data_IF_002541285612
#
_entry.id   IF_002541285612
#
_cell.length_a   1.000
_cell.length_b   1.000
_cell.length_c   1.000
_cell.angle_alpha   90.00
_cell.angle_beta   90.00
_cell.angle_gamma   90.00
#
_symmetry.space_group_name_H-M   'P 1'
#
loop_
_entity.id
_entity.type
_entity.pdbx_description
1 polymer ?
#
# COMPACT_ATOMS: atom_id res chain seq x y z
N UNK A 1 84.18 35.12 14.45
CA UNK A 1 83.90 34.90 12.85
C UNK A 1 83.41 33.83 12.34
N UNK A 2 82.40 33.69 11.60
CA UNK A 2 81.74 33.88 10.28
C UNK A 2 79.81 33.96 10.14
N UNK A 3 80.09 35.36 9.85
CA UNK A 3 78.66 35.85 9.42
C UNK A 3 77.61 35.01 8.56
N UNK A 4 76.60 35.28 8.21
CA UNK A 4 74.92 34.61 7.62
C UNK A 4 74.93 34.75 6.07
N UNK A 5 74.87 33.95 5.46
CA UNK A 5 74.32 34.86 4.64
C UNK A 5 73.11 33.79 4.12
N UNK A 6 71.61 33.81 3.72
CA UNK A 6 70.58 33.16 3.01
C UNK A 6 70.68 32.63 1.39
N UNK A 7 69.99 31.47 0.97
CA UNK A 7 69.80 31.52 -0.46
C UNK A 7 68.06 31.12 -0.26
N UNK A 8 67.57 31.53 -0.97
CA UNK A 8 66.01 31.58 -1.12
C UNK A 8 66.31 30.07 -1.90
N UNK A 9 65.15 29.10 -1.63
CA UNK A 9 64.92 27.88 -3.06
C UNK A 9 63.43 27.73 -2.99
N UNK A 10 62.98 28.85 -3.98
CA UNK A 10 61.33 28.03 -4.24
C UNK A 10 60.96 26.87 -4.89
N UNK A 11 60.33 25.87 -4.19
CA UNK A 11 60.17 24.48 -4.55
C UNK A 11 58.33 24.94 -5.16
N UNK A 12 58.10 24.90 -6.37
CA UNK A 12 57.29 24.15 -6.86
C UNK A 12 56.23 23.49 -6.40
N UNK A 13 55.27 23.54 -6.26
CA UNK A 13 54.21 22.07 -5.90
C UNK A 13 53.26 21.63 -7.12
N UNK A 14 53.91 20.58 -7.05
CA UNK A 14 52.86 20.23 -8.20
C UNK A 14 50.96 19.59 -7.91
N UNK A 15 50.20 20.26 -7.96
CA UNK A 15 49.18 19.72 -8.04
C UNK A 15 48.72 18.29 -8.34
N UNK A 16 48.21 17.74 -7.87
CA UNK A 16 47.73 16.48 -8.12
C UNK A 16 46.45 16.35 -8.20
N UNK A 17 45.56 16.78 -9.06
CA UNK A 17 44.45 16.77 -9.16
C UNK A 17 43.60 15.33 -8.77
N UNK A 18 42.58 15.11 -7.45
CA UNK A 18 42.29 14.17 -7.15
C UNK A 18 40.96 14.00 -8.31
N UNK A 19 40.82 13.22 -9.81
CA UNK A 19 39.94 12.59 -10.00
C UNK A 19 38.80 12.63 -9.11
N UNK A 20 37.37 13.42 -8.78
CA UNK A 20 36.51 12.63 -8.21
C UNK A 20 35.73 11.66 -8.69
N UNK A 21 36.07 10.14 -7.91
CA UNK A 21 34.99 9.82 -8.44
C UNK A 21 33.46 9.51 -8.46
N UNK A 22 32.79 9.19 -9.48
CA UNK A 22 31.61 9.45 -9.73
C UNK A 22 30.75 8.37 -9.02
N UNK A 23 30.03 8.81 -7.78
CA UNK A 23 29.04 8.02 -7.28
C UNK A 23 28.62 7.01 -7.97
N UNK A 24 29.14 5.92 -8.24
CA UNK A 24 28.58 4.40 -8.48
C UNK A 24 26.88 4.72 -8.76
N UNK A 25 25.91 4.60 -9.70
CA UNK A 25 24.72 4.41 -9.85
C UNK A 25 24.01 3.47 -8.88
N UNK A 26 23.53 3.83 -7.63
CA UNK A 26 22.87 2.92 -7.19
C UNK A 26 22.07 2.06 -7.49
N UNK A 27 22.46 0.59 -7.24
CA UNK A 27 21.46 -0.23 -7.90
C UNK A 27 20.10 -0.24 -7.57
N UNK A 28 19.19 -0.06 -9.09
CA UNK A 28 17.78 -0.12 -8.55
C UNK A 28 17.23 -0.98 -7.48
N UNK A 29 16.24 -0.54 -6.45
CA UNK A 29 15.52 -1.69 -5.75
C UNK A 29 14.97 -3.07 -6.48
N UNK A 30 14.35 -2.13 -7.35
CA UNK A 30 13.75 -3.42 -8.71
C UNK A 30 14.66 -4.23 -9.88
N UNK A 31 16.25 -4.04 -9.76
CA UNK A 31 17.09 -4.54 -10.12
C UNK A 31 16.88 -6.43 -10.67
N UNK A 32 16.24 -6.98 -10.07
CA UNK A 32 15.88 -8.68 -10.31
C UNK A 32 14.63 -8.10 -11.28
N UNK A 33 13.44 -7.69 -11.25
CA UNK A 33 12.12 -7.33 -12.24
C UNK A 33 12.56 -6.88 -13.16
N UNK A 34 13.67 -5.70 -13.40
CA UNK A 34 14.07 -4.95 -14.65
C UNK A 34 14.82 -5.97 -15.09
N UNK A 35 15.68 -7.00 -14.77
CA UNK A 35 16.36 -7.91 -15.58
C UNK A 35 15.11 -9.02 -16.10
N UNK A 36 14.34 -9.50 -15.38
CA UNK A 36 13.25 -10.41 -16.01
C UNK A 36 12.59 -9.42 -16.98
N UNK A 37 12.25 -8.43 -17.16
CA UNK A 37 11.93 -7.71 -18.34
C UNK A 37 12.23 -7.25 -19.30
N UNK A 38 13.77 -7.10 -19.21
CA UNK A 38 14.17 -7.12 -20.22
C UNK A 38 14.68 -8.47 -20.79
N UNK A 39 15.04 -9.39 -20.23
CA UNK A 39 14.93 -10.68 -20.59
C UNK A 39 13.72 -11.03 -21.67
N UNK A 40 12.30 -11.24 -21.00
CA UNK A 40 11.42 -10.84 -22.17
C UNK A 40 11.38 -9.66 -23.33
N UNK A 41 12.18 -8.98 -23.53
CA UNK A 41 12.18 -7.72 -24.68
C UNK A 41 11.40 -6.99 -24.34
N UNK A 42 11.29 -6.44 -22.84
CA UNK A 42 9.94 -5.64 -22.77
C UNK A 42 10.87 -4.62 -22.05
N UNK A 43 10.27 -2.88 -22.44
CA UNK A 43 11.04 -1.71 -21.27
C UNK A 43 11.89 -1.17 -21.55
N UNK A 44 12.88 -1.94 -22.30
CA UNK A 44 14.80 -1.73 -22.89
C UNK A 44 14.94 -2.57 -23.44
N UNK A 45 15.99 -2.08 -24.28
CA UNK A 45 16.74 -2.80 -24.95
C UNK A 45 18.07 -3.66 -24.24
N UNK A 46 18.39 -3.04 -22.83
CA UNK A 46 19.24 -3.80 -22.51
C UNK A 46 18.76 -3.35 -20.93
N UNK A 47 19.24 -3.94 -19.76
CA UNK A 47 19.63 -3.08 -18.77
C UNK A 47 20.47 -2.56 -18.20
N UNK A 48 21.30 -2.23 -18.93
CA UNK A 48 22.24 -0.74 -19.04
C UNK A 48 21.28 0.45 -19.23
N UNK A 49 20.76 0.40 -20.42
CA UNK A 49 19.56 1.17 -20.90
C UNK A 49 18.38 1.38 -20.16
N UNK A 50 18.51 0.62 -18.99
CA UNK A 50 16.61 0.61 -18.07
C UNK A 50 16.92 1.90 -17.30
N UNK A 51 16.48 2.63 -17.65
CA UNK A 51 16.06 4.10 -16.92
C UNK A 51 14.98 3.90 -15.14
N UNK A 52 15.11 3.59 -14.36
CA UNK A 52 14.26 3.08 -13.36
C UNK A 52 13.62 4.16 -12.97
N UNK A 53 14.46 5.38 -12.48
CA UNK A 53 13.94 6.44 -12.20
C UNK A 53 12.75 7.31 -12.87
N UNK A 54 12.85 7.08 -14.08
CA UNK A 54 12.09 7.99 -14.66
C UNK A 54 10.72 7.25 -14.84
N UNK A 55 9.81 8.10 -15.04
CA UNK A 55 8.34 7.89 -15.06
C UNK A 55 7.94 7.01 -16.26
N UNK A 56 7.41 5.93 -15.91
CA UNK A 56 6.47 5.72 -17.55
C UNK A 56 5.83 6.43 -17.97
N UNK A 57 6.34 6.34 -19.51
CA UNK A 57 4.99 6.70 -20.37
C UNK A 57 3.62 6.38 -21.05
N UNK A 58 2.66 6.85 -21.29
CA UNK A 58 1.60 6.16 -22.01
C UNK A 58 1.86 5.12 -22.88
N UNK A 59 2.68 6.06 -23.98
CA UNK A 59 2.98 4.93 -25.06
C UNK A 59 4.01 3.95 -24.87
N UNK A 60 5.16 3.97 -23.83
CA UNK A 60 5.38 3.00 -23.00
C UNK A 60 4.78 1.70 -23.03
N UNK A 61 3.67 2.07 -21.77
CA UNK A 61 2.65 1.04 -21.03
C UNK A 61 2.21 0.01 -22.60
N UNK A 62 1.76 1.32 -23.40
CA UNK A 62 0.62 0.88 -24.32
C UNK A 62 1.50 -0.26 -24.88
N UNK A 63 2.83 0.09 -25.44
CA UNK A 63 3.95 -1.09 -26.33
C UNK A 63 3.84 -2.61 -25.48
N UNK A 64 4.26 -2.42 -24.01
CA UNK A 64 4.39 -3.24 -23.20
C UNK A 64 3.09 -4.24 -23.64
N UNK A 65 1.88 -3.03 -23.58
CA UNK A 65 0.66 -4.20 -22.90
C UNK A 65 -0.03 -4.62 -24.65
N UNK A 66 0.62 -4.35 -25.90
CA UNK A 66 0.48 -4.28 -27.67
C UNK A 66 1.57 -5.52 -27.17
N UNK A 67 2.58 -5.76 -26.93
CA UNK A 67 3.94 -6.65 -27.06
C UNK A 67 3.03 -8.18 -26.22
N UNK A 68 2.01 -7.88 -25.20
CA UNK A 68 1.34 -8.79 -24.50
C UNK A 68 -0.35 -9.52 -25.24
N UNK A 69 -0.73 -8.91 -26.27
CA UNK A 69 -1.33 -9.36 -27.35
C UNK A 69 -2.58 -8.25 -27.04
N UNK A 70 -2.09 -7.03 -26.50
CA UNK A 70 -3.61 -6.28 -26.33
C UNK A 70 -3.90 -5.20 -27.07
N UNK A 71 -4.93 -4.89 -27.06
CA UNK A 71 -5.57 -4.07 -28.19
C UNK A 71 -5.38 -2.59 -27.39
N UNK A 72 -4.59 -1.92 -27.30
CA UNK A 72 -4.57 -0.44 -26.97
C UNK A 72 -4.18 0.66 -27.94
N UNK A 73 -5.20 1.59 -28.09
CA UNK A 73 -4.94 2.52 -28.26
C UNK A 73 -5.06 4.23 -27.53
N UNK A 74 -3.55 4.84 -27.44
CA UNK A 74 -3.17 6.21 -26.75
C UNK A 74 -3.09 7.28 -27.44
N UNK A 75 -3.15 8.21 -27.08
CA UNK A 75 -3.43 9.33 -28.24
C UNK A 75 -2.33 10.46 -27.53
N UNK A 76 -2.39 10.29 -26.18
CA UNK A 76 -1.26 11.13 -25.98
C UNK A 76 -0.21 10.27 -25.41
N UNK A 77 1.03 10.47 -26.53
CA UNK A 77 2.15 9.27 -26.10
C UNK A 77 3.51 9.77 -24.78
N UNK A 78 3.35 11.40 -24.56
CA UNK A 78 4.63 11.38 -23.45
C UNK A 78 3.94 11.48 -22.06
N UNK A 79 2.86 11.67 -21.92
CA UNK A 79 2.18 11.41 -20.45
C UNK A 79 2.88 10.56 -19.22
N UNK A 80 3.01 10.67 -18.09
CA UNK A 80 3.47 9.93 -17.25
C UNK A 80 2.01 9.50 -16.45
N UNK A 81 2.19 8.49 -16.50
CA UNK A 81 1.23 7.02 -15.94
C UNK A 81 1.16 6.81 -14.96
N UNK A 82 -0.31 7.11 -13.86
CA UNK A 82 -0.16 6.90 -12.75
C UNK A 82 -0.15 5.88 -12.29
N UNK A 83 0.13 5.38 -10.91
CA UNK A 83 0.20 4.03 -9.99
C UNK A 83 -1.15 3.77 -10.60
N UNK A 84 -2.56 4.28 -10.31
CA UNK A 84 -3.92 3.87 -10.14
C UNK A 84 -4.06 3.43 -11.84
N UNK A 85 -3.62 4.39 -12.86
CA UNK A 85 -3.65 3.80 -14.53
C UNK A 85 -3.06 2.51 -14.78
N UNK A 86 -1.40 2.31 -14.10
CA UNK A 86 -0.97 1.48 -14.54
C UNK A 86 -1.59 -0.18 -13.71
N UNK A 87 -2.18 -0.21 -12.45
CA UNK A 87 -3.21 -0.98 -11.99
C UNK A 87 -4.37 -1.09 -12.38
N UNK A 88 -5.08 -0.26 -13.10
CA UNK A 88 -6.66 -0.47 -13.73
C UNK A 88 -5.82 -1.22 -15.00
N UNK A 89 -5.07 -0.74 -15.89
CA UNK A 89 -4.04 -1.31 -17.34
C UNK A 89 -4.18 -2.91 -16.97
N UNK A 90 -3.17 -3.13 -15.68
CA UNK A 90 -2.76 -4.51 -15.90
C UNK A 90 -3.84 -5.70 -15.27
N UNK A 91 -4.73 -4.65 -14.61
CA UNK A 91 -5.97 -5.43 -14.46
C UNK A 91 -6.86 -5.60 -15.38
N UNK A 92 -7.08 -4.60 -15.97
CA UNK A 92 -7.44 -5.39 -17.80
C UNK A 92 -7.20 -6.17 -18.44
N UNK A 93 -5.51 -6.30 -18.84
CA UNK A 93 -5.14 -7.13 -19.23
C UNK A 93 -5.17 -8.57 -18.73
N UNK A 94 -5.15 -9.13 -17.14
CA UNK A 94 -5.59 -10.04 -16.59
C UNK A 94 -7.55 -10.43 -16.77
N UNK A 95 -7.93 -9.73 -17.25
CA UNK A 95 -9.16 -10.06 -17.38
C UNK A 95 -10.48 -10.13 -16.46
N UNK A 96 -10.19 -9.24 -15.21
CA UNK A 96 -10.32 -8.53 -13.96
C UNK A 96 -11.60 -7.63 -13.52
N UNK A 97 -11.50 -7.13 -15.04
CA UNK A 97 -12.00 -5.85 -14.67
C UNK A 97 -13.41 -5.94 -14.42
N UNK A 98 -14.10 -6.43 -15.03
CA UNK A 98 -15.65 -6.79 -14.37
C UNK A 98 -15.49 -7.02 -12.79
N UNK A 99 -14.96 -7.74 -12.21
CA UNK A 99 -14.78 -7.88 -11.05
C UNK A 99 -14.41 -7.31 -10.43
N UNK A 100 -13.02 -6.23 -10.68
CA UNK A 100 -12.94 -5.23 -10.05
C UNK A 100 -14.16 -3.85 -10.26
N UNK A 101 -14.88 -3.84 -11.09
CA UNK A 101 -16.07 -2.77 -11.45
C UNK A 101 -17.35 -3.12 -10.30
N UNK A 102 -17.44 -4.39 -10.41
CA UNK A 102 -18.54 -5.07 -9.67
C UNK A 102 -18.05 -4.79 -8.21
N UNK A 103 -17.09 -5.07 -7.52
CA UNK A 103 -16.58 -4.73 -6.26
C UNK A 103 -16.77 -3.20 -5.86
N UNK A 104 -16.72 -2.48 -6.99
CA UNK A 104 -16.42 -1.01 -6.90
C UNK A 104 -18.05 -0.56 -6.58
N UNK A 105 -18.94 -0.85 -7.27
CA UNK A 105 -20.14 -0.76 -7.54
C UNK A 105 -21.16 -1.08 -6.25
N UNK A 106 -20.54 -2.22 -5.79
CA UNK A 106 -20.86 -3.04 -4.97
C UNK A 106 -21.06 -2.01 -3.22
N UNK A 107 -19.80 -1.52 -3.27
CA UNK A 107 -19.65 -0.78 -2.25
C UNK A 107 -20.32 0.20 -2.27
N UNK A 108 -20.42 1.59 -3.80
CA UNK A 108 -21.56 2.37 -3.79
C UNK A 108 -22.85 1.97 -3.34
N UNK A 109 -23.42 0.71 -3.83
CA UNK A 109 -24.98 0.33 -3.65
C UNK A 109 -24.94 0.28 -2.29
N UNK A 110 -23.73 -0.35 -1.39
CA UNK A 110 -24.05 0.02 0.04
C UNK A 110 -24.06 1.52 0.84
N UNK A 111 -23.65 2.44 0.16
CA UNK A 111 -23.65 3.65 0.29
C UNK A 111 -22.31 4.11 0.56
N UNK A 112 -21.19 3.19 0.42
CA UNK A 112 -19.51 3.25 1.01
C UNK A 112 -18.71 4.40 0.16
N UNK A 113 -19.66 5.17 -1.01
CA UNK A 113 -18.82 6.46 -1.96
C UNK A 113 -17.37 6.01 -1.82
N UNK A 114 -16.89 4.75 -2.33
CA UNK A 114 -15.55 4.37 -2.69
C UNK A 114 -14.70 5.83 -3.97
N UNK A 115 -13.58 5.58 -3.58
CA UNK A 115 -12.97 6.13 -5.01
C UNK A 115 -13.08 5.45 -6.27
N UNK A 116 -12.44 5.81 -7.13
CA UNK A 116 -12.80 4.94 -8.23
C UNK A 116 -11.98 4.15 -8.81
N UNK A 117 -11.13 4.05 -7.99
CA UNK A 117 -9.95 2.81 -8.07
C UNK A 117 -10.01 2.11 -7.26
N UNK A 118 -11.27 1.98 -6.28
CA UNK A 118 -11.21 1.09 -5.20
C UNK A 118 -10.86 -0.49 -5.50
N UNK A 119 -11.70 -0.90 -6.59
CA UNK A 119 -11.69 -2.26 -7.38
C UNK A 119 -10.33 -2.77 -7.90
N UNK A 120 -9.92 -1.52 -8.66
CA UNK A 120 -8.43 -1.97 -9.33
C UNK A 120 -7.30 -2.32 -8.36
N UNK A 121 -7.38 -1.36 -7.51
CA UNK A 121 -6.46 -1.38 -6.62
C UNK A 121 -6.05 -2.95 -5.44
N UNK A 122 -7.61 -3.48 -5.25
CA UNK A 122 -7.53 -4.31 -4.46
C UNK A 122 -6.92 -5.68 -5.49
N UNK A 123 -7.83 -5.54 -6.75
CA UNK A 123 -7.27 -6.73 -7.90
C UNK A 123 -5.68 -6.67 -7.92
N UNK A 124 -5.62 -5.46 -8.08
CA UNK A 124 -3.77 -5.35 -7.94
C UNK A 124 -3.10 -6.02 -7.03
N UNK A 125 -3.62 -5.26 -5.45
CA UNK A 125 -2.67 -6.22 -4.71
C UNK A 125 -3.05 -7.74 -3.97
N UNK A 126 -3.92 -8.43 -4.41
CA UNK A 126 -4.36 -9.66 -4.55
C UNK A 126 -2.91 -10.31 -5.24
N UNK A 127 -3.16 -10.10 -6.29
CA UNK A 127 -2.40 -10.25 -7.32
C UNK A 127 -0.53 -9.85 -7.11
N UNK A 128 -0.91 -9.01 -6.30
CA UNK A 128 0.83 -8.89 -6.09
C UNK A 128 1.53 -8.05 -6.61
N UNK A 129 1.18 -7.20 -7.71
CA UNK A 129 1.49 -6.57 -8.89
C UNK A 129 1.80 -5.21 -8.14
N UNK A 130 1.40 -4.46 -6.74
CA UNK A 130 2.38 -3.53 -6.07
C UNK A 130 3.19 -4.10 -5.00
N UNK A 131 4.13 -3.57 -4.34
CA UNK A 131 4.80 -3.38 -3.64
C UNK A 131 4.24 -2.49 -2.19
N UNK A 132 4.86 -2.60 -1.32
CA UNK A 132 4.84 -1.55 -0.41
C UNK A 132 6.59 -1.83 0.13
N UNK A 133 7.61 -0.81 0.01
CA UNK A 133 8.91 -0.96 0.81
C UNK A 133 9.09 -1.19 1.86
N UNK A 134 10.50 -1.62 2.29
CA UNK A 134 10.69 -1.56 3.36
C UNK A 134 10.87 -0.36 4.17
N UNK A 135 10.87 -0.86 5.63
CA UNK A 135 10.78 0.82 6.48
C UNK A 135 11.77 1.25 6.02
N UNK A 136 13.13 0.77 5.84
CA UNK A 136 14.51 1.55 5.33
C UNK A 136 14.03 2.60 4.21
N UNK A 137 13.14 2.25 3.64
CA UNK A 137 13.03 2.93 2.11
C UNK A 137 11.22 3.18 1.59
N UNK A 138 10.80 3.89 2.58
CA UNK A 138 9.72 4.50 2.97
C UNK A 138 9.86 5.55 2.02
N UNK A 139 10.36 6.33 1.61
CA UNK A 139 10.75 7.61 0.97
C UNK A 139 10.52 7.38 -0.61
N UNK A 140 10.72 5.65 -1.32
CA UNK A 140 10.33 5.38 -1.85
C UNK A 140 8.75 5.26 -2.47
N UNK A 141 8.17 5.61 -1.39
CA UNK A 141 6.52 4.97 -1.27
C UNK A 141 5.50 6.04 -2.04
N UNK A 142 5.08 5.88 -2.90
CA UNK A 142 3.70 6.80 -4.25
C UNK A 142 2.64 6.36 -4.28
N UNK A 143 1.49 7.50 -3.84
CA UNK A 143 0.53 7.56 -3.96
C UNK A 143 -0.31 7.27 -5.21
N UNK A 144 -1.35 6.53 -5.28
CA UNK A 144 -1.91 5.78 -6.62
C UNK A 144 -2.51 7.00 -7.83
N UNK A 145 -2.24 8.36 -7.15
CA UNK A 145 -1.98 9.74 -8.29
C UNK A 145 -0.74 10.12 -8.43
N UNK A 146 0.00 9.70 -8.02
CA UNK A 146 1.93 10.19 -8.37
C UNK A 146 1.84 9.31 -10.14
N UNK A 147 2.98 9.75 -10.54
CA UNK A 147 3.33 9.09 -11.97
C UNK A 147 4.61 7.64 -11.24
N UNK A 148 3.94 6.53 -12.15
CA UNK A 148 4.25 5.68 -11.48
C UNK A 148 6.16 5.77 -12.44
N UNK A 149 7.01 5.16 -11.67
CA UNK A 149 8.51 5.45 -12.05
C UNK A 149 8.66 3.71 -12.98
N UNK A 150 9.46 3.96 -13.89
CA UNK A 150 9.70 2.44 -14.67
C UNK A 150 10.22 1.37 -13.69
N UNK A 151 10.87 1.63 -12.85
CA UNK A 151 10.82 0.32 -11.81
C UNK A 151 9.66 -0.28 -11.12
N UNK A 152 8.59 0.95 -10.47
CA UNK A 152 7.55 0.53 -10.28
C UNK A 152 6.75 -0.45 -11.26
N UNK A 153 7.36 0.02 -12.52
CA UNK A 153 6.21 -0.37 -13.85
C UNK A 153 6.79 -1.81 -13.87
N UNK A 154 8.38 -1.95 -14.00
CA UNK A 154 8.99 -3.05 -14.04
C UNK A 154 8.62 -3.90 -12.80
N UNK A 155 7.98 -3.95 -12.13
CA UNK A 155 8.07 -4.89 -10.85
C UNK A 155 6.74 -5.05 -10.92
N UNK A 156 5.58 -4.29 -11.37
CA UNK A 156 4.54 -4.72 -11.99
C UNK A 156 4.32 -5.90 -13.03
N UNK A 157 5.28 -5.84 -13.79
CA UNK A 157 5.15 -6.23 -15.57
C UNK A 157 5.65 -7.55 -15.37
N UNK A 158 6.72 -7.64 -14.31
CA UNK A 158 7.44 -9.01 -14.07
C UNK A 158 6.33 -9.72 -13.19
N UNK A 159 5.66 -9.38 -12.42
CA UNK A 159 4.86 -10.22 -11.81
C UNK A 159 3.81 -10.49 -12.51
N UNK A 160 3.49 -9.62 -13.51
CA UNK A 160 2.14 -10.61 -14.47
C UNK A 160 2.93 -11.10 -15.57
N UNK A 161 4.26 -11.55 -15.91
CA UNK A 161 4.66 -12.29 -16.37
C UNK A 161 4.57 -13.63 -15.81
N UNK A 162 4.52 -13.49 -14.66
CA UNK A 162 4.70 -15.11 -13.36
C UNK A 162 3.05 -15.48 -13.09
N UNK A 163 1.72 -14.50 -13.11
CA UNK A 163 0.49 -14.83 -12.79
C UNK A 163 0.10 -16.06 -13.68
N UNK A 164 -0.55 -16.99 -12.91
CA UNK A 164 -0.48 -18.55 -13.68
C UNK A 164 -2.38 -18.28 -13.49
N UNK A 165 -2.99 -19.17 -14.59
CA UNK A 165 -4.17 -19.19 -14.53
C UNK A 165 -4.82 -19.49 -13.41
N UNK A 166 -4.23 -20.25 -12.42
CA UNK A 166 -4.93 -20.68 -11.02
C UNK A 166 -5.25 -19.51 -10.02
N UNK A 167 -4.15 -18.73 -10.05
CA UNK A 167 -3.95 -17.52 -9.38
C UNK A 167 -5.19 -16.66 -9.85
N UNK A 168 -5.13 -16.52 -10.96
CA UNK A 168 -6.69 -15.49 -11.54
C UNK A 168 -7.56 -15.85 -11.20
N UNK A 169 -7.99 -17.47 -11.38
CA UNK A 169 -9.04 -18.13 -10.56
C UNK A 169 -9.47 -17.95 -9.47
N UNK A 170 -8.23 -17.78 -8.63
CA UNK A 170 -8.48 -17.62 -6.72
C UNK A 170 -9.10 -16.57 -6.77
N UNK A 171 -8.63 -15.17 -7.27
CA UNK A 171 -8.85 -13.84 -7.53
C UNK A 171 -10.42 -13.89 -7.46
N UNK A 172 -11.02 -14.44 -8.78
CA UNK A 172 -12.32 -14.10 -9.48
C UNK A 172 -13.45 -14.66 -8.34
N UNK A 173 -12.64 -16.42 -7.85
CA UNK A 173 -13.69 -16.88 -7.08
C UNK A 173 -14.21 -15.75 -5.89
N UNK A 174 -12.75 -15.40 -5.11
CA UNK A 174 -12.96 -14.78 -3.87
C UNK A 174 -13.90 -13.34 -4.20
N UNK A 175 -13.73 -12.69 -5.22
CA UNK A 175 -14.39 -11.27 -5.74
C UNK A 175 -15.78 -11.79 -5.83
N UNK A 176 -15.84 -12.32 -6.39
CA UNK A 176 -17.38 -13.12 -7.02
C UNK A 176 -18.03 -13.82 -5.87
N UNK A 177 -17.56 -14.12 -4.78
CA UNK A 177 -18.19 -14.53 -3.45
C UNK A 177 -18.76 -13.10 -2.39
N UNK A 178 -17.59 -12.13 -2.60
CA UNK A 178 -18.06 -11.19 -1.70
C UNK A 178 -19.35 -10.12 -2.04
N UNK A 179 -19.90 -9.74 -1.01
CA UNK A 179 -20.86 -8.60 -0.97
C UNK A 179 -20.77 -8.04 0.39
N UNK A 180 -21.11 -6.62 0.06
CA UNK A 180 -21.25 -5.71 1.18
C UNK A 180 -22.54 -6.09 1.97
N UNK A 181 -22.34 -6.43 3.34
CA UNK A 181 -23.81 -6.55 3.20
C UNK A 181 -24.86 -4.91 3.75
N UNK A 182 -26.03 -5.35 4.36
CA UNK A 182 -26.44 -4.15 4.53
C UNK A 182 -26.23 -3.35 5.99
N UNK A 183 -25.26 -2.11 5.56
CA UNK A 183 -24.93 -1.17 6.43
C UNK A 183 -25.87 -0.25 7.52
N UNK A 184 -26.19 0.32 9.24
CA UNK A 184 -26.48 0.90 9.29
C UNK A 184 -25.67 2.66 8.90
N UNK A 185 -26.18 3.54 9.44
CA UNK A 185 -26.03 4.68 9.14
C UNK A 185 -24.58 5.03 9.38
N UNK A 186 -23.65 4.69 10.86
CA UNK A 186 -22.49 4.65 11.32
C UNK A 186 -21.76 3.62 10.85
N UNK A 187 -22.13 2.65 10.13
CA UNK A 187 -21.61 1.76 9.89
C UNK A 187 -21.11 1.96 8.28
N UNK A 188 -21.64 2.60 7.38
CA UNK A 188 -21.40 3.48 6.39
C UNK A 188 -20.90 4.88 6.61
N UNK A 189 -20.85 5.82 7.99
CA UNK A 189 -19.90 6.74 7.92
C UNK A 189 -18.27 6.04 8.23
N UNK A 190 -17.97 5.01 9.18
CA UNK A 190 -16.84 4.35 9.51
C UNK A 190 -16.04 4.05 8.20
N UNK A 191 -16.64 3.48 7.35
CA UNK A 191 -16.72 2.53 6.19
C UNK A 191 -16.25 3.27 4.89
N UNK A 192 -17.04 4.23 4.75
CA UNK A 192 -16.69 5.12 4.05
C UNK A 192 -15.19 5.95 4.01
N UNK A 193 -14.98 6.77 5.90
CA UNK A 193 -14.17 7.05 5.36
C UNK A 193 -12.47 5.99 5.43
N UNK A 194 -12.69 4.60 6.00
CA UNK A 194 -11.73 3.41 5.48
C UNK A 194 -11.81 3.40 4.72
N UNK A 195 -12.42 2.86 3.90
CA UNK A 195 -12.22 2.63 1.84
C UNK A 195 -12.03 3.92 1.03
N UNK A 196 -12.07 5.21 1.16
CA UNK A 196 -11.24 6.14 0.87
C UNK A 196 -10.11 6.29 1.19
N UNK A 197 -9.08 5.72 1.73
CA UNK A 197 -7.50 5.65 1.96
C UNK A 197 -7.08 4.36 1.67
N UNK A 198 -8.01 3.70 0.89
CA UNK A 198 -7.47 2.29 -0.13
C UNK A 198 -6.69 2.93 -1.24
N UNK A 199 -5.53 2.77 -1.47
CA UNK A 199 -4.45 2.79 -2.33
C UNK A 199 -3.01 3.70 -1.21
N UNK A 200 -3.39 3.98 -0.06
CA UNK A 200 -2.57 4.30 0.65
C UNK A 200 -1.45 3.60 0.97
N UNK A 201 -0.23 4.15 0.61
CA UNK A 201 0.83 3.43 1.51
C UNK A 201 1.44 3.24 2.97
N UNK A 202 1.50 1.78 3.06
CA UNK A 202 2.27 1.72 4.28
C UNK A 202 3.53 2.36 5.16
N UNK A 203 3.23 3.21 6.10
CA UNK A 203 4.27 3.97 6.60
C UNK A 203 4.34 3.74 8.15
N UNK A 204 5.36 3.13 8.35
CA UNK A 204 5.66 3.17 9.68
C UNK A 204 5.28 4.18 10.70
N UNK A 205 4.49 3.86 11.95
CA UNK A 205 4.28 4.94 12.45
C UNK A 205 2.99 6.06 12.03
N UNK A 206 2.80 6.04 10.60
CA UNK A 206 2.37 6.90 9.84
C UNK A 206 0.55 6.97 10.12
N UNK A 207 0.16 7.95 9.87
CA UNK A 207 -1.52 8.34 10.61
C UNK A 207 -2.40 9.02 9.78
N UNK A 208 -1.59 9.40 8.55
CA UNK A 208 -2.03 10.49 7.62
C UNK A 208 -1.61 10.48 6.17
N UNK A 209 -2.60 10.40 5.56
CA UNK A 209 -2.85 10.62 4.02
C UNK A 209 -1.89 11.50 3.40
N UNK A 210 -1.46 12.45 4.45
CA UNK A 210 -0.50 13.22 3.41
C UNK A 210 1.19 13.29 4.22
N UNK A 211 2.03 13.45 3.64
CA UNK A 211 3.34 14.12 4.17
C UNK A 211 3.34 14.30 5.32
N UNK A 212 4.21 13.67 6.26
CA UNK A 212 4.24 13.82 7.76
C UNK A 212 5.78 13.52 8.35
N UNK A 213 6.15 14.57 8.82
CA UNK A 213 7.46 14.41 9.72
C UNK A 213 7.33 13.30 10.82
N UNK A 214 8.26 12.08 10.51
CA UNK A 214 8.32 11.11 11.70
C UNK A 214 9.97 10.69 11.51
N UNK A 215 10.03 10.46 13.15
CA UNK A 215 11.75 10.50 13.24
C UNK A 215 12.60 11.17 13.03
N UNK A 216 12.24 12.18 12.66
CA UNK A 216 13.65 13.72 11.86
C UNK A 216 13.50 13.23 10.46
N UNK A 217 12.74 12.34 10.06
CA UNK A 217 12.59 12.28 8.47
C UNK A 217 11.18 13.02 7.67
N UNK A 218 11.03 13.43 6.25
CA UNK A 218 9.70 13.56 5.24
C UNK A 218 9.73 12.23 5.16
N UNK A 219 8.33 12.20 5.47
CA UNK A 219 7.88 10.62 4.90
C UNK A 219 6.29 10.60 4.01
N UNK A 220 6.34 10.07 2.45
CA UNK A 220 5.05 9.82 1.65
C UNK A 220 3.58 9.48 2.68
N UNK A 221 2.78 9.98 2.07
CA UNK A 221 1.74 10.05 3.35
C UNK A 221 1.42 8.45 3.40
N UNK A 222 0.69 8.20 4.32
CA UNK A 222 0.63 6.50 4.71
C UNK A 222 0.07 6.56 6.51
N UNK A 223 -0.40 5.15 6.22
CA UNK A 223 -0.67 4.81 7.61
C UNK A 223 0.29 3.46 7.72
N UNK A 224 0.36 3.22 9.15
CA UNK A 224 0.57 1.69 9.82
C UNK A 224 -0.45 1.12 9.94
N UNK A 225 -0.99 -0.27 10.71
CA UNK A 225 -1.77 -0.85 11.11
C UNK A 225 -2.95 0.23 11.81
N UNK A 226 -2.51 0.63 12.81
CA UNK A 226 -2.67 1.31 13.98
C UNK A 226 -3.31 2.83 13.84
N UNK A 227 -2.05 3.53 13.11
CA UNK A 227 -2.62 4.56 12.34
C UNK A 227 -3.35 5.06 11.45
N UNK A 228 -3.84 4.10 10.60
CA UNK A 228 -5.04 3.53 9.57
C UNK A 228 -6.16 3.68 11.08
N UNK A 229 -6.61 2.91 11.76
CA UNK A 229 -7.45 2.89 12.75
C UNK A 229 -8.01 4.11 13.59
N UNK A 230 -6.53 4.78 13.66
CA UNK A 230 -6.61 6.24 14.13
C UNK A 230 -7.07 7.07 13.17
N UNK A 231 -6.68 7.14 12.23
CA UNK A 231 -7.39 8.18 10.98
C UNK A 231 -8.44 7.88 10.98
N UNK A 232 -9.16 6.75 11.56
CA UNK A 232 -10.82 6.53 10.56
C UNK A 232 -11.53 6.60 11.82
N UNK A 233 -10.97 6.54 12.86
CA UNK A 233 -12.25 6.52 14.07
C UNK A 233 -11.61 7.93 15.67
N UNK A 234 -10.62 8.21 15.00
CA UNK A 234 -10.20 9.20 16.52
C UNK A 234 -9.76 10.37 15.87
N UNK A 235 -8.54 10.60 14.73
CA UNK A 235 -7.91 11.94 14.66
C UNK A 235 -9.10 12.97 13.65
N UNK A 236 -10.26 12.45 13.11
CA UNK A 236 -10.79 13.47 12.87
C UNK A 236 -12.51 12.88 13.00
N UNK A 237 -12.99 14.25 14.76
CA UNK A 237 -14.76 13.87 14.50
C UNK A 237 -15.23 13.21 13.57
N UNK A 238 -16.19 12.60 14.09
CA UNK A 238 -17.57 12.91 13.07
C UNK A 238 -18.79 13.46 13.34
N UNK A 239 -19.10 14.06 12.78
CA UNK A 239 -20.29 15.12 13.20
C UNK A 239 -21.55 14.18 13.54
N UNK A 240 -21.98 14.28 14.96
CA UNK A 240 -23.43 13.50 15.44
C UNK A 240 -22.49 12.36 16.75
N UNK A 241 -21.29 12.31 16.65
CA UNK A 241 -20.94 11.27 16.95
C UNK A 241 -19.57 11.70 18.15
N UNK A 242 -19.69 12.69 18.61
CA UNK A 242 -18.56 13.29 19.32
C UNK A 242 -17.70 12.03 20.67
N UNK A 243 -18.21 11.11 20.91
CA UNK A 243 -17.99 10.35 21.48
C UNK A 243 -16.93 9.00 21.42
N UNK A 244 -17.17 9.35 19.82
CA UNK A 244 -16.20 8.06 19.36
C UNK A 244 -15.12 7.77 19.24
N UNK A 245 -14.28 9.30 18.54
CA UNK A 245 -12.98 9.15 19.07
C UNK A 245 -11.76 8.98 20.45
N UNK A 246 -13.62 8.87 21.56
CA UNK A 246 -12.55 8.91 22.70
C UNK A 246 -12.43 7.21 23.59
N UNK A 247 -13.83 6.23 22.82
CA UNK A 247 -13.10 5.29 22.94
C UNK A 247 -11.88 4.57 23.12
N UNK A 248 -11.54 5.03 21.34
CA UNK A 248 -9.82 4.59 21.24
C UNK A 248 -9.34 5.18 22.31
N UNK A 249 -8.22 4.54 23.31
CA UNK A 249 -7.76 5.50 24.07
C UNK A 249 -5.58 5.21 23.51
N UNK A 250 -5.39 4.05 23.52
CA UNK A 250 -4.10 3.99 22.87
C UNK A 250 -4.06 3.89 21.75
N UNK A 251 -2.27 4.32 21.28
CA UNK A 251 -2.05 4.31 19.94
C UNK A 251 -1.60 2.78 19.08
N UNK A 252 -1.39 1.94 19.99
CA UNK A 252 -0.83 0.48 19.07
C UNK A 252 -1.41 -0.28 19.34
N UNK A 253 -1.55 -1.79 18.59
CA UNK A 253 -2.06 -2.10 18.04
C UNK A 253 -2.30 -3.64 19.60
N UNK A 254 -1.62 -3.56 20.88
CA UNK A 254 -1.33 -3.65 21.80
C UNK A 254 -2.09 -3.10 22.78
N UNK A 255 -2.03 -1.72 22.79
CA UNK A 255 -3.04 -0.86 24.03
C UNK A 255 -4.41 -1.29 23.46
N UNK A 256 -4.90 -0.69 22.41
CA UNK A 256 -6.21 -0.86 21.76
C UNK A 256 -6.95 -2.21 22.03
N UNK A 257 -6.16 -3.46 21.43
CA UNK A 257 -6.35 -4.35 21.85
C UNK A 257 -6.66 -4.81 23.33
N UNK A 258 -6.18 -4.53 24.27
CA UNK A 258 -6.07 -4.48 25.60
C UNK A 258 -7.18 -3.91 26.25
N UNK A 259 -7.35 -2.37 25.31
CA UNK A 259 -8.98 -2.13 25.92
C UNK A 259 -9.90 -2.81 26.21
N UNK A 260 -10.28 -3.79 25.59
CA UNK A 260 -11.65 -5.04 25.49
C UNK A 260 -11.59 -5.77 26.43
N UNK A 261 -12.42 -5.53 27.45
CA UNK A 261 -12.31 -6.60 28.73
C UNK A 261 -12.78 -8.08 27.97
N UNK A 262 -11.72 -9.60 28.48
CA UNK A 262 -12.34 -10.71 27.83
C UNK A 262 -13.38 -10.89 27.59
N UNK A 263 -14.85 -10.92 28.37
CA UNK A 263 -16.08 -11.33 27.73
C UNK A 263 -16.61 -10.65 26.76
N UNK A 264 -15.68 -8.98 26.70
CA UNK A 264 -16.41 -8.59 25.87
C UNK A 264 -15.70 -8.41 23.87
N UNK A 265 -14.50 -9.73 24.11
CA UNK A 265 -13.74 -9.84 23.00
C UNK A 265 -15.15 -10.97 22.10
N UNK A 266 -15.02 -10.26 20.61
CA UNK A 266 -15.85 -10.55 19.71
C UNK A 266 -15.35 -11.77 19.19
N UNK A 267 -16.13 -12.90 19.07
CA UNK A 267 -15.68 -13.82 17.91
C UNK A 267 -15.52 -13.50 17.04
N UNK A 268 -14.89 -14.18 15.58
CA UNK A 268 -14.54 -14.06 14.48
C UNK A 268 -16.53 -14.37 13.67
N UNK A 269 -17.09 -15.21 14.07
CA UNK A 269 -18.40 -15.63 13.49
C UNK A 269 -19.38 -14.04 13.87
N UNK A 270 -19.42 -13.53 15.28
CA UNK A 270 -20.26 -12.57 16.03
C UNK A 270 -19.52 -10.76 15.17
N UNK A 271 -18.76 -11.21 14.50
CA UNK A 271 -18.32 -10.09 13.72
C UNK A 271 -19.31 -8.71 13.37
N UNK A 272 -19.04 -7.47 13.18
CA UNK A 272 -20.32 -7.01 12.43
C UNK A 272 -19.30 -5.82 11.66
N UNK A 273 -20.03 -4.78 10.08
CA UNK A 273 -19.22 -4.37 9.36
C UNK A 273 -19.03 -2.99 10.73
N UNK A 274 -17.31 -2.66 10.74
CA UNK A 274 -17.10 -1.44 11.64
C UNK A 274 -16.39 -2.02 12.67
N UNK A 275 -16.39 -3.27 12.98
CA UNK A 275 -15.47 -3.86 14.39
C UNK A 275 -14.22 -3.72 13.65
N UNK A 276 -13.20 -3.16 14.70
CA UNK A 276 -11.94 -3.12 14.96
C UNK A 276 -11.59 -5.03 14.91
N UNK A 277 -10.96 -5.50 14.33
CA UNK A 277 -9.93 -6.91 14.24
C UNK A 277 -8.75 -7.03 14.47
N UNK A 278 -8.33 -7.82 15.72
CA UNK A 278 -7.04 -8.06 15.78
C UNK A 278 -6.48 -9.46 15.58
N UNK A 279 -4.91 -8.97 15.44
CA UNK A 279 -4.30 -10.57 15.04
C UNK A 279 -3.02 -10.60 15.75
N UNK A 280 -3.07 -11.87 16.30
CA UNK A 280 -1.82 -12.20 17.34
C UNK A 280 -1.16 -13.67 16.96
N UNK A 281 0.21 -13.47 17.38
CA UNK A 281 1.22 -14.59 17.29
C UNK A 281 0.21 -15.90 17.99
N UNK A 282 -0.59 -16.04 18.71
CA UNK A 282 -1.71 -17.01 19.52
C UNK A 282 -2.64 -17.10 19.15
N UNK A 283 -3.08 -16.16 18.00
CA UNK A 283 -4.71 -16.49 17.26
C UNK A 283 -5.74 -15.79 18.21
N UNK A 284 -6.70 -17.00 18.86
CA UNK A 284 -7.42 -16.50 20.08
C UNK A 284 -7.02 -17.28 21.56
N UNK A 285 -5.83 -17.07 21.50
CA UNK A 285 -5.44 -17.75 23.11
C UNK A 285 -4.31 -16.01 23.13
N UNK A 286 -3.90 -15.00 21.79
CA UNK A 286 -3.33 -14.03 22.28
C UNK A 286 -3.57 -13.41 23.17
N UNK A 287 -2.46 -12.72 24.44
CA UNK A 287 -2.84 -11.62 25.14
C UNK A 287 -2.36 -10.41 24.48
N UNK A 288 -2.80 -8.75 25.04
CA UNK A 288 -2.97 -8.31 24.04
C UNK A 288 -1.19 -7.87 23.62
N UNK A 289 -0.69 -7.76 24.41
CA UNK A 289 0.88 -7.93 24.08
C UNK A 289 1.76 -8.80 22.89
N UNK A 290 0.67 -9.81 22.36
CA UNK A 290 1.03 -10.54 21.13
C UNK A 290 0.27 -10.15 20.00
N UNK A 291 -0.52 -8.86 20.04
CA UNK A 291 -1.40 -8.98 19.06
C UNK A 291 -0.47 -7.64 18.14
N UNK A 292 -0.07 -8.08 16.76
CA UNK A 292 0.91 -7.39 16.21
C UNK A 292 0.65 -6.90 14.98
N UNK A 293 -0.76 -7.31 15.25
CA UNK A 293 -2.05 -5.81 13.37
C UNK A 293 -2.97 -5.91 13.63
N UNK A 294 -4.09 -5.28 12.96
CA UNK A 294 -5.24 -4.91 13.42
C UNK A 294 -6.11 -4.68 11.67
N UNK A 295 -7.07 -4.55 11.60
CA UNK A 295 -8.06 -4.01 10.75
C UNK A 295 -9.19 -3.58 11.47
N UNK A 296 -10.42 -2.87 10.19
CA UNK A 296 -11.18 -2.99 10.60
C UNK A 296 -12.46 -3.56 9.38
N UNK A 297 -12.95 -4.86 10.11
CA UNK A 297 -14.08 -5.75 9.31
C UNK A 297 -15.05 -4.90 8.23
N UNK A 298 -15.13 -5.31 7.01
CA UNK A 298 -16.53 -4.25 6.60
C UNK A 298 -17.62 -5.56 5.73
N UNK A 299 -17.45 -6.60 6.46
CA UNK A 299 -18.64 -7.79 6.20
C UNK A 299 -17.95 -8.88 5.84
N UNK A 300 -18.62 -9.71 5.82
CA UNK A 300 -18.71 -10.85 4.84
C UNK A 300 -17.37 -11.60 4.78
N UNK A 301 -16.55 -11.59 5.76
CA UNK A 301 -15.15 -12.36 5.91
C UNK A 301 -14.27 -11.64 5.54
N UNK A 302 -14.56 -9.87 4.92
CA UNK A 302 -13.10 -9.54 4.79
C UNK A 302 -12.59 -8.38 5.75
N UNK A 303 -12.31 -7.51 5.38
CA UNK A 303 -11.00 -6.51 5.93
C UNK A 303 -10.65 -5.22 5.29
N UNK A 304 -11.02 -3.93 5.66
CA UNK A 304 -9.75 -3.34 4.96
C UNK A 304 -8.72 -3.05 6.03
N UNK A 305 -7.37 -2.67 5.94
CA UNK A 305 -6.07 -2.45 7.00
C UNK A 305 -5.10 -1.89 5.88
N UNK A 306 -3.84 -1.38 6.54
CA UNK A 306 -2.84 -1.07 6.06
C UNK A 306 -1.43 -2.11 6.66
N UNK A 307 -1.17 -2.65 5.46
CA UNK A 307 0.18 -4.10 6.04
C UNK A 307 1.20 -3.60 4.95
N UNK A 308 1.91 -4.62 4.76
CA UNK A 308 3.15 -4.55 3.73
C UNK A 308 2.76 -4.76 2.90
N UNK A 309 1.13 -4.54 2.51
CA UNK A 309 0.84 -4.16 1.07
C UNK A 309 -0.04 -3.20 1.08
N UNK A 310 0.76 -2.04 1.79
CA UNK A 310 -0.06 -0.57 1.99
C UNK A 310 -1.66 -1.03 2.45
N UNK A 311 -2.42 0.21 2.08
CA UNK A 311 -4.35 0.05 2.62
C UNK A 311 -4.76 -0.68 1.74
N UNK A 312 -5.42 -1.82 1.87
CA UNK A 312 -6.21 -2.31 0.94
C UNK A 312 -7.30 -3.22 1.65
N UNK A 313 -8.23 -3.29 0.51
CA UNK A 313 -9.30 -4.45 0.85
C UNK A 313 -8.74 -5.95 0.78
N UNK A 314 -8.70 -6.68 1.95
CA UNK A 314 -8.90 -7.99 1.92
C UNK A 314 -9.89 -9.42 2.21
N UNK A 315 -9.90 -10.88 2.05
CA UNK A 315 -10.02 -11.03 2.71
C UNK A 315 -9.21 -11.88 3.74
N UNK A 316 -9.77 -12.72 5.04
CA UNK A 316 -9.38 -12.81 6.27
C UNK A 316 -9.50 -14.07 6.52
N UNK A 317 -8.52 -14.35 5.13
CA UNK A 317 -8.02 -15.82 5.28
C UNK A 317 -6.56 -16.21 5.56
N UNK A 318 -5.79 -17.61 5.62
CA UNK A 318 -4.95 -17.98 5.71
C UNK A 318 -4.32 -17.45 7.03
N UNK A 319 -3.40 -16.10 6.89
CA UNK A 319 -2.72 -15.91 8.10
C UNK A 319 -3.46 -15.26 9.02
N UNK A 320 -4.29 -14.62 8.05
CA UNK A 320 -5.43 -13.95 8.59
C UNK A 320 -6.30 -14.38 10.03
N UNK A 321 -6.45 -15.86 9.40
CA UNK A 321 -7.66 -16.66 9.87
C UNK A 321 -6.96 -17.08 10.79
N UNK A 322 -5.91 -17.47 10.80
CA UNK A 322 -5.03 -18.39 12.15
C UNK A 322 -5.01 -17.24 13.33
N UNK A 323 -4.42 -15.95 12.79
CA UNK A 323 -3.81 -15.38 13.92
C UNK A 323 -4.76 -14.87 14.32
N UNK A 324 -6.15 -14.98 13.73
CA UNK A 324 -7.56 -14.12 14.55
C UNK A 324 -7.38 -14.09 15.78
N UNK A 325 -7.12 -13.01 16.83
CA UNK A 325 -7.40 -12.96 18.17
C UNK A 325 -8.69 -12.65 18.51
N UNK A 326 -9.08 -11.31 18.31
CA UNK A 326 -10.61 -10.94 18.63
C UNK A 326 -11.17 -9.81 18.19
N UNK A 327 -11.98 -9.75 18.04
CA UNK A 327 -12.60 -8.42 17.69
C UNK A 327 -13.05 -7.55 18.78
N UNK A 328 -13.37 -6.08 18.26
CA UNK A 328 -13.55 -4.93 19.27
C UNK A 328 -14.35 -4.19 18.80
N UNK A 329 -16.26 -3.77 18.84
CA UNK A 329 -16.90 -2.84 18.58
C UNK A 329 -17.21 -1.20 19.05
N UNK A 330 -16.18 -0.42 18.75
CA UNK A 330 -15.96 1.22 18.62
C UNK A 330 -17.51 1.70 18.50
N UNK A 331 -18.16 1.29 17.87
CA UNK A 331 -20.04 1.99 17.07
C UNK A 331 -20.72 1.74 18.47
N UNK A 332 -20.68 0.55 18.93
CA UNK A 332 -21.41 -0.23 19.95
C UNK A 332 -20.78 0.87 21.28
N UNK A 333 -19.70 0.31 22.12
CA UNK A 333 -18.87 1.49 22.99
C UNK A 333 -19.52 3.03 22.55
N UNK A 334 -19.01 3.38 21.39
CA UNK A 334 -19.85 5.17 21.84
C UNK A 334 -21.65 5.43 21.31
N UNK A 335 -22.46 4.03 21.70
CA UNK A 335 -23.54 3.93 21.68
C UNK A 335 -24.45 4.43 20.81
N UNK A 336 -23.38 4.08 19.47
CA UNK A 336 -24.47 3.75 17.65
C UNK A 336 -24.29 2.91 16.78
N UNK A 337 -24.66 1.85 17.77
CA UNK A 337 -25.08 0.44 17.20
C UNK A 337 -26.29 0.48 16.49
#
# INVERSE_FOLDING_TARGET
MRWVAAFVCLAFLAAVGSAGAQPQPTRSWAAPQIREVVDAGLMAPSVADFRPDEHLTSLELATILASLGMQVTETDTDRPVTLRELDAKLVTALGLRPQARDLRLGAEASGLLPRTWLGTETVARMLGLRINHLQSQEDLELQLSQPATRAEAAYSIARLLEIQDYELDAVRLVLEAFTFPQLSVWQQNVLRRALRLVGSPYVWAGTSERPQQLFGRTLPGGFDCSGFVWRVYKLEPYAGAPGLAAVLKGRTTYDMSGETPRLARITRSNLQPGDLVFFGSNGIRSKPREVGHMGIYVGSGWMVHSSDRGTTLTPMTGWYETRFAWGRRPLAEAGLA
#
